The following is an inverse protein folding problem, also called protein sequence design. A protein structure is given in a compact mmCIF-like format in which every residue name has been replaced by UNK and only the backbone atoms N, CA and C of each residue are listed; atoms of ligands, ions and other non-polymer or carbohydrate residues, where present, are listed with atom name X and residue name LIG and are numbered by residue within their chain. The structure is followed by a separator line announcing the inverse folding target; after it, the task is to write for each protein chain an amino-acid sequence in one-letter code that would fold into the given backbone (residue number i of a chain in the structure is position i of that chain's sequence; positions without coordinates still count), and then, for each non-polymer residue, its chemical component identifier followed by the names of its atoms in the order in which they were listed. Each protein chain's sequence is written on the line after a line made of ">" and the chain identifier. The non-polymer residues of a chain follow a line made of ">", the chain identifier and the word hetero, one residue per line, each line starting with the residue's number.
data_IF_911477410184
#
_entry.id   IF_911477410184
#
_cell.length_a   1.000
_cell.length_b   1.000
_cell.length_c   1.000
_cell.angle_alpha   90.00
_cell.angle_beta   90.00
_cell.angle_gamma   90.00
#
_symmetry.space_group_name_H-M   'P 1'
#
loop_
_entity.id
_entity.type
_entity.pdbx_description
1 polymer ?
#
# COMPACT_ATOMS: atom_id res chain seq x y z
N UNK A 1 -19.27 21.12 -31.70
CA UNK A 1 -17.67 20.28 -31.58
C UNK A 1 -17.82 19.69 -30.60
N UNK A 2 -17.36 18.30 -30.44
CA UNK A 2 -17.18 17.52 -29.54
C UNK A 2 -15.31 17.09 -29.48
N UNK A 3 -14.90 17.54 -28.14
CA UNK A 3 -13.69 16.91 -28.20
C UNK A 3 -13.21 16.03 -26.97
N UNK A 4 -12.34 15.41 -27.18
CA UNK A 4 -11.70 13.95 -25.86
C UNK A 4 -10.34 14.93 -25.46
N UNK A 5 -10.36 14.92 -24.03
CA UNK A 5 -9.00 15.28 -23.26
C UNK A 5 -8.83 14.38 -22.10
N UNK A 6 -7.82 13.60 -21.54
CA UNK A 6 -7.54 12.69 -20.35
C UNK A 6 -6.68 14.30 -19.60
N UNK A 7 -6.42 14.89 -19.91
CA UNK A 7 -5.89 16.25 -19.44
C UNK A 7 -6.07 17.64 -19.21
N UNK A 8 -7.74 17.70 -18.86
CA UNK A 8 -8.14 18.84 -18.85
C UNK A 8 -7.44 19.98 -17.93
N UNK A 9 -6.19 19.86 -17.01
CA UNK A 9 -5.88 20.47 -16.24
C UNK A 9 -4.71 21.86 -17.04
N UNK A 10 -4.42 21.27 -17.83
CA UNK A 10 -3.49 21.58 -19.22
C UNK A 10 -4.08 22.65 -20.38
N UNK A 11 -5.40 22.53 -20.38
CA UNK A 11 -6.34 22.96 -21.52
C UNK A 11 -6.53 24.62 -21.54
N UNK A 12 -6.04 25.22 -22.61
CA UNK A 12 -6.11 26.86 -22.19
C UNK A 12 -7.98 27.23 -21.43
N UNK A 13 -7.59 28.14 -20.71
CA UNK A 13 -9.06 28.69 -20.39
C UNK A 13 -9.82 29.45 -21.00
N UNK A 14 -9.39 29.65 -22.09
CA UNK A 14 -9.85 30.54 -23.01
C UNK A 14 -11.02 29.45 -24.03
N UNK A 15 -10.46 27.99 -24.29
CA UNK A 15 -11.39 27.14 -24.51
C UNK A 15 -12.58 26.57 -23.87
N UNK A 16 -12.55 27.13 -22.38
CA UNK A 16 -13.41 26.71 -21.77
C UNK A 16 -14.62 27.88 -21.47
N UNK A 17 -14.48 29.56 -21.68
CA UNK A 17 -15.34 30.03 -21.44
C UNK A 17 -16.63 29.70 -22.32
N UNK A 18 -17.52 30.38 -21.93
CA UNK A 18 -19.12 30.62 -22.79
C UNK A 18 -19.02 30.86 -23.99
N UNK A 19 -19.87 29.79 -24.89
CA UNK A 19 -19.65 30.22 -26.59
C UNK A 19 -18.86 29.08 -27.26
N UNK A 20 -18.20 28.35 -26.53
CA UNK A 20 -17.04 27.18 -26.71
C UNK A 20 -17.19 25.99 -26.63
N UNK A 21 -16.43 25.50 -25.58
CA UNK A 21 -16.92 24.39 -24.89
C UNK A 21 -17.59 24.39 -23.78
N UNK A 22 -18.83 24.96 -24.09
CA UNK A 22 -19.91 25.08 -22.82
C UNK A 22 -20.41 23.73 -21.90
N UNK A 23 -20.16 22.63 -22.40
CA UNK A 23 -20.78 21.52 -21.76
C UNK A 23 -19.08 20.58 -21.39
N UNK A 24 -18.83 20.02 -20.32
CA UNK A 24 -17.82 19.01 -20.11
C UNK A 24 -18.67 17.88 -19.61
N UNK A 25 -18.68 16.77 -19.77
CA UNK A 25 -19.09 15.40 -19.47
C UNK A 25 -17.47 14.64 -19.55
N UNK A 26 -17.41 14.31 -18.02
CA UNK A 26 -16.33 13.30 -17.13
C UNK A 26 -16.73 12.21 -17.60
N UNK A 27 -16.23 10.92 -18.06
CA UNK A 27 -16.25 9.85 -17.84
C UNK A 27 -14.73 9.18 -17.12
N UNK A 28 -15.97 8.45 -15.82
CA UNK A 28 -15.04 7.48 -15.36
C UNK A 28 -14.84 6.39 -15.43
N UNK A 29 -14.03 5.74 -14.49
CA UNK A 29 -14.02 4.38 -15.02
C UNK A 29 -15.38 3.33 -14.91
N UNK A 30 -15.87 2.33 -14.82
CA UNK A 30 -16.89 1.95 -15.23
C UNK A 30 -16.94 1.07 -13.50
N UNK A 31 -18.21 1.43 -12.59
CA UNK A 31 -18.65 0.65 -11.50
C UNK A 31 -18.87 -0.53 -11.88
N UNK A 32 -19.15 -1.53 -11.32
CA UNK A 32 -19.20 -3.18 -11.38
C UNK A 32 -20.19 -3.05 -11.94
N UNK A 33 -21.56 -2.65 -12.11
CA UNK A 33 -22.88 -2.76 -13.29
C UNK A 33 -22.59 -2.48 -14.51
N UNK A 34 -21.74 -1.04 -14.30
CA UNK A 34 -21.40 -0.35 -15.82
C UNK A 34 -20.00 -1.20 -16.31
N UNK A 35 -19.37 -2.25 -15.52
CA UNK A 35 -18.52 -3.63 -16.00
C UNK A 35 -19.34 -4.47 -16.36
N UNK A 36 -20.52 -4.91 -16.06
CA UNK A 36 -21.01 -5.94 -15.78
C UNK A 36 -22.04 -5.50 -17.59
N UNK A 37 -22.12 -4.36 -18.03
CA UNK A 37 -23.33 -3.61 -19.39
C UNK A 37 -22.31 -3.84 -19.99
N UNK A 38 -20.71 -3.74 -20.22
CA UNK A 38 -19.78 -3.42 -20.96
C UNK A 38 -19.21 -4.80 -21.32
N UNK A 39 -19.14 -5.68 -20.47
CA UNK A 39 -18.95 -7.22 -20.93
C UNK A 39 -20.04 -7.99 -21.73
N UNK A 40 -21.39 -7.55 -21.23
CA UNK A 40 -22.34 -8.52 -21.74
C UNK A 40 -22.69 -7.42 -23.81
N UNK A 41 -22.45 -5.67 -23.41
CA UNK A 41 -22.20 -5.49 -25.07
C UNK A 41 -21.10 -5.99 -25.99
N UNK A 42 -19.97 -6.17 -25.43
CA UNK A 42 -18.82 -6.85 -25.71
C UNK A 42 -18.84 -8.32 -26.45
N UNK A 43 -19.89 -9.39 -25.31
CA UNK A 43 -19.78 -10.84 -25.74
C UNK A 43 -21.15 -10.92 -26.67
N UNK A 44 -21.80 -9.90 -27.24
CA UNK A 44 -22.93 -10.15 -28.13
C UNK A 44 -22.31 -10.95 -28.86
N UNK A 45 -22.66 -11.52 -29.91
CA UNK A 45 -22.37 -12.72 -30.80
C UNK A 45 -21.41 -13.84 -31.01
N UNK A 46 -20.61 -13.68 -29.66
CA UNK A 46 -19.59 -14.97 -29.04
C UNK A 46 -20.39 -16.35 -28.93
N UNK A 47 -19.80 -17.19 -28.65
CA UNK A 47 -20.34 -18.24 -28.59
C UNK A 47 -19.98 -18.73 -27.32
N UNK A 48 -20.74 -18.13 -25.94
CA UNK A 48 -20.58 -18.20 -24.82
C UNK A 48 -20.88 -20.23 -23.96
N UNK A 49 -20.10 -20.61 -23.10
CA UNK A 49 -20.65 -21.53 -22.60
C UNK A 49 -21.72 -21.22 -21.67
N UNK A 50 -22.67 -22.39 -21.00
CA UNK A 50 -23.52 -21.71 -20.44
C UNK A 50 -23.38 -21.27 -19.15
N UNK A 51 -22.72 -21.91 -18.87
CA UNK A 51 -21.93 -21.53 -17.36
C UNK A 51 -21.04 -19.73 -17.30
N UNK A 52 -20.83 -19.37 -18.10
CA UNK A 52 -20.38 -17.90 -18.35
C UNK A 52 -21.20 -16.88 -17.40
N UNK A 53 -20.74 -16.40 -16.29
CA UNK A 53 -21.48 -15.69 -15.48
C UNK A 53 -20.33 -14.72 -15.43
N UNK A 54 -20.92 -13.10 -16.17
CA UNK A 54 -20.53 -11.49 -15.94
C UNK A 54 -20.09 -11.26 -14.26
N UNK A 55 -20.98 -11.78 -13.22
CA UNK A 55 -21.26 -11.00 -12.23
C UNK A 55 -19.70 -11.29 -11.60
N UNK A 56 -19.17 -12.51 -12.08
CA UNK A 56 -18.06 -12.87 -11.19
C UNK A 56 -16.70 -11.89 -11.82
N UNK A 57 -16.94 -11.93 -13.09
CA UNK A 57 -15.58 -11.05 -14.10
C UNK A 57 -15.55 -9.83 -13.19
N UNK A 58 -16.93 -8.67 -13.27
CA UNK A 58 -17.16 -7.43 -12.85
C UNK A 58 -16.60 -7.23 -11.57
N UNK A 59 -16.41 -8.44 -10.91
CA UNK A 59 -15.76 -8.17 -9.32
C UNK A 59 -14.11 -8.10 -9.61
N UNK A 60 -13.98 -9.50 -10.66
CA UNK A 60 -12.45 -9.37 -10.70
C UNK A 60 -11.67 -8.35 -11.67
N UNK A 61 -12.41 -7.56 -12.08
CA UNK A 61 -11.72 -6.26 -12.99
C UNK A 61 -12.55 -4.89 -11.85
N UNK A 62 -12.00 -4.90 -11.24
CA UNK A 62 -12.24 -3.67 -10.61
C UNK A 62 -11.05 -2.48 -11.28
N UNK A 63 -11.65 -1.20 -11.42
CA UNK A 63 -10.83 -0.09 -11.94
C UNK A 63 -10.51 0.02 -13.43
N UNK A 64 -10.88 -1.72 -14.07
CA UNK A 64 -10.66 -1.70 -15.71
C UNK A 64 -11.86 -0.78 -16.29
N UNK A 65 -10.91 -0.31 -17.40
CA UNK A 65 -11.78 0.31 -18.39
C UNK A 65 -12.34 0.06 -19.47
N UNK A 66 -13.63 0.39 -20.38
CA UNK A 66 -14.27 -0.15 -21.03
C UNK A 66 -13.42 -0.73 -22.29
N UNK A 67 -12.44 -0.45 -22.60
CA UNK A 67 -11.29 -0.95 -23.56
C UNK A 67 -10.70 -2.10 -22.78
N UNK A 68 -10.37 -2.28 -21.18
CA UNK A 68 -9.86 -3.17 -20.58
C UNK A 68 -10.77 -4.75 -21.01
N UNK A 69 -12.03 -4.01 -20.60
CA UNK A 69 -12.91 -5.00 -20.60
C UNK A 69 -13.09 -5.94 -22.01
N UNK A 70 -13.36 -4.74 -22.70
CA UNK A 70 -13.14 -5.15 -24.41
C UNK A 70 -12.43 -5.96 -25.04
N UNK A 71 -10.95 -6.05 -24.20
CA UNK A 71 -9.70 -6.45 -24.38
C UNK A 71 -9.55 -7.81 -24.10
N UNK A 72 -10.50 -8.18 -22.89
CA UNK A 72 -10.13 -9.00 -21.96
C UNK A 72 -11.70 -10.58 -22.70
N UNK A 73 -12.72 -9.85 -23.26
CA UNK A 73 -13.48 -10.71 -24.23
C UNK A 73 -12.56 -10.89 -25.06
N UNK A 74 -11.81 -10.28 -25.65
CA UNK A 74 -11.54 -10.67 -27.09
C UNK A 74 -10.00 -11.84 -26.77
N UNK A 75 -9.39 -11.84 -25.59
CA UNK A 75 -8.09 -12.63 -25.17
C UNK A 75 -8.57 -13.95 -25.07
N UNK A 76 -9.90 -13.94 -24.55
CA UNK A 76 -10.58 -15.04 -24.01
C UNK A 76 -11.36 -15.96 -24.87
N UNK A 77 -11.32 -15.12 -26.05
CA UNK A 77 -12.18 -16.00 -27.66
C UNK A 77 -10.86 -16.08 -27.99
N UNK A 78 -9.92 -15.85 -28.09
CA UNK A 78 -8.70 -16.09 -28.52
C UNK A 78 -8.06 -17.44 -28.06
N UNK A 79 -7.73 -17.26 -27.06
CA UNK A 79 -7.77 -18.64 -25.69
C UNK A 79 -8.48 -19.68 -26.37
N UNK A 80 -9.69 -19.40 -26.56
CA UNK A 80 -10.82 -20.52 -26.99
C UNK A 80 -10.52 -21.25 -28.57
N UNK A 81 -10.61 -20.33 -29.16
CA UNK A 81 -9.74 -20.83 -30.58
C UNK A 81 -8.65 -21.66 -30.49
N UNK A 82 -7.73 -20.83 -29.95
CA UNK A 82 -5.96 -21.32 -29.84
C UNK A 82 -6.31 -22.84 -29.15
N UNK A 83 -7.72 -23.20 -28.08
CA UNK A 83 -7.86 -24.54 -27.52
C UNK A 83 -8.38 -25.10 -28.63
N UNK A 84 -8.68 -24.82 -29.78
CA UNK A 84 -9.93 -25.47 -30.96
C UNK A 84 -11.29 -25.88 -30.02
N UNK A 85 -11.48 -24.98 -29.01
CA UNK A 85 -12.67 -25.02 -28.58
C UNK A 85 -13.84 -24.36 -29.10
N UNK A 86 -15.24 -24.99 -28.76
CA UNK A 86 -16.62 -24.72 -29.78
C UNK A 86 -17.46 -23.38 -29.01
N UNK A 87 -16.71 -23.39 -27.41
CA UNK A 87 -17.39 -22.03 -26.92
C UNK A 87 -16.39 -21.57 -26.34
N UNK A 88 -16.40 -20.13 -25.61
CA UNK A 88 -15.42 -19.48 -24.73
C UNK A 88 -16.14 -20.26 -23.53
N UNK A 89 -15.08 -20.80 -22.47
CA UNK A 89 -15.66 -20.95 -21.05
C UNK A 89 -15.62 -20.54 -20.00
N UNK A 90 -15.30 -20.12 -18.97
CA UNK A 90 -14.94 -19.45 -17.98
C UNK A 90 -14.17 -19.32 -17.57
N UNK A 91 -12.92 -20.27 -17.25
CA UNK A 91 -11.63 -20.53 -17.27
C UNK A 91 -11.09 -19.68 -18.69
N UNK A 92 -11.41 -19.58 -19.82
CA UNK A 92 -11.01 -19.00 -20.81
C UNK A 92 -10.77 -17.09 -20.32
N UNK A 93 -11.74 -16.94 -19.65
CA UNK A 93 -12.01 -15.31 -19.17
C UNK A 93 -11.24 -15.29 -18.21
N UNK A 94 -11.20 -16.16 -16.75
CA UNK A 94 -9.99 -15.78 -15.59
C UNK A 94 -8.89 -16.11 -16.39
N UNK A 95 -8.40 -16.99 -17.59
CA UNK A 95 -7.22 -16.77 -17.79
C UNK A 95 -6.96 -15.31 -19.22
N UNK A 96 -7.78 -15.02 -19.31
CA UNK A 96 -7.81 -13.55 -20.18
C UNK A 96 -7.67 -12.69 -18.84
N UNK A 97 -8.02 -12.54 -17.76
CA UNK A 97 -8.06 -11.76 -16.72
C UNK A 97 -6.70 -11.51 -15.76
N UNK A 98 -6.49 -13.14 -15.82
CA UNK A 98 -4.39 -12.97 -15.80
C UNK A 98 -3.75 -12.55 -16.69
N UNK A 99 -4.14 -12.53 -17.62
CA UNK A 99 -3.29 -12.09 -19.03
C UNK A 99 -3.11 -10.51 -19.09
N UNK A 100 -4.41 -9.63 -18.81
CA UNK A 100 -4.21 -8.67 -18.77
C UNK A 100 -3.99 -7.96 -17.26
N UNK A 101 -4.11 -8.33 -16.36
CA UNK A 101 -3.39 -7.81 -15.38
C UNK A 101 -1.55 -7.89 -15.24
N UNK A 102 -1.02 -9.16 -15.75
CA UNK A 102 -0.12 -9.43 -15.16
C UNK A 102 0.68 -9.60 -16.64
N UNK A 103 -0.05 -9.63 -17.63
CA UNK A 103 0.64 -10.18 -18.88
C UNK A 103 0.93 -11.54 -19.32
N UNK A 104 0.84 -11.91 -20.49
CA UNK A 104 1.67 -13.45 -20.97
C UNK A 104 1.96 -14.52 -20.19
N UNK A 105 1.16 -15.63 -20.30
CA UNK A 105 2.21 -16.50 -19.30
C UNK A 105 3.70 -17.00 -20.07
N UNK A 106 4.83 -16.99 -18.97
CA UNK A 106 6.35 -17.32 -19.66
C UNK A 106 6.64 -18.81 -19.58
N UNK A 107 5.79 -19.18 -20.64
CA UNK A 107 6.27 -20.96 -21.05
C UNK A 107 7.27 -21.50 -21.08
N UNK A 108 8.31 -20.65 -21.28
CA UNK A 108 9.85 -21.16 -22.00
C UNK A 108 10.77 -20.99 -20.74
N UNK A 109 10.27 -20.30 -19.69
CA UNK A 109 11.36 -19.80 -18.76
C UNK A 109 11.61 -21.03 -17.46
N UNK A 110 12.95 -21.57 -17.64
CA UNK A 110 12.88 -22.61 -16.78
C UNK A 110 13.73 -21.82 -15.39
N UNK A 111 12.37 -22.16 -14.48
CA UNK A 111 12.48 -21.61 -13.18
C UNK A 111 12.99 -22.82 -12.17
N UNK A 112 14.17 -22.22 -11.46
CA UNK A 112 14.90 -22.66 -10.52
C UNK A 112 13.76 -23.28 -9.68
N UNK A 113 14.12 -24.79 -9.33
CA UNK A 113 13.10 -24.66 -7.75
C UNK A 113 13.21 -23.82 -6.49
N UNK A 114 14.08 -23.31 -6.26
CA UNK A 114 14.47 -22.56 -5.06
C UNK A 114 13.36 -21.69 -5.62
N UNK A 115 13.50 -20.45 -6.79
CA UNK A 115 13.03 -19.61 -7.39
C UNK A 115 11.54 -19.77 -6.97
N UNK A 116 10.88 -21.02 -7.47
CA UNK A 116 9.57 -21.30 -7.42
C UNK A 116 9.59 -21.51 -6.20
N UNK A 117 9.71 -22.12 -5.20
CA UNK A 117 9.45 -22.55 -3.80
C UNK A 117 9.47 -20.86 -3.31
N UNK A 118 10.58 -19.77 -3.37
CA UNK A 118 10.49 -18.75 -2.77
C UNK A 118 9.20 -17.73 -3.38
N UNK A 119 9.18 -17.83 -4.41
CA UNK A 119 7.78 -17.23 -4.59
C UNK A 119 6.51 -17.80 -4.22
N UNK A 120 6.45 -18.88 -4.02
CA UNK A 120 5.43 -19.88 -2.93
C UNK A 120 5.16 -19.52 -1.76
N UNK A 121 6.55 -19.14 -1.47
CA UNK A 121 6.64 -18.85 0.22
C UNK A 121 5.66 -16.55 0.13
N UNK A 122 6.91 -16.29 -0.94
CA UNK A 122 6.38 -14.40 -0.92
C UNK A 122 4.75 -14.73 -1.06
N UNK A 123 4.05 -15.03 -2.34
CA UNK A 123 2.51 -15.00 -2.50
C UNK A 123 1.95 -15.73 -1.69
N UNK A 124 2.01 -17.00 -0.59
CA UNK A 124 1.41 -16.98 0.51
C UNK A 124 1.73 -15.94 1.45
N UNK A 125 2.80 -15.63 1.72
CA UNK A 125 2.78 -13.94 2.89
C UNK A 125 1.88 -13.19 2.41
N UNK A 126 2.01 -12.96 1.72
CA UNK A 126 0.59 -12.08 1.18
C UNK A 126 -1.24 -12.33 1.47
N UNK A 127 -1.06 -13.09 1.01
CA UNK A 127 -2.79 -13.85 1.07
C UNK A 127 -2.39 -14.44 2.69
N UNK A 128 -1.69 -15.27 3.42
CA UNK A 128 -1.88 -15.35 4.82
C UNK A 128 -2.10 -13.83 5.62
N UNK A 129 -1.25 -12.80 5.29
CA UNK A 129 -1.79 -11.25 5.84
C UNK A 129 -3.03 -10.83 5.81
N UNK A 130 -3.72 -11.32 4.20
CA UNK A 130 -5.00 -10.57 3.69
C UNK A 130 -5.98 -10.73 4.19
N UNK A 131 -5.87 -12.80 4.53
CA UNK A 131 -6.63 -13.34 5.54
C UNK A 131 -7.21 -13.15 7.07
N UNK A 132 -5.33 -13.03 7.79
CA UNK A 132 -6.06 -12.47 8.77
C UNK A 132 -6.10 -10.74 9.04
N UNK A 133 -6.17 -10.45 8.40
CA UNK A 133 -6.56 -8.83 8.68
C UNK A 133 -7.75 -8.67 8.19
N UNK A 134 -8.42 -8.12 9.56
CA UNK A 134 -9.74 -7.44 9.27
C UNK A 134 -10.40 -6.71 8.05
N UNK A 135 -9.82 -5.72 8.31
CA UNK A 135 -10.03 -4.74 6.88
C UNK A 135 -9.41 -4.76 5.44
N UNK A 136 -8.54 -5.46 5.39
CA UNK A 136 -8.13 -6.03 3.79
C UNK A 136 -9.02 -6.72 2.89
N UNK A 137 -8.68 -6.46 1.65
CA UNK A 137 -9.57 -6.73 0.34
C UNK A 137 -9.52 -8.69 0.56
N UNK A 138 -11.06 -9.89 0.60
CA UNK A 138 -10.33 -10.52 0.78
C UNK A 138 -9.50 -11.51 -0.44
N UNK A 139 -8.88 -12.83 -0.07
CA UNK A 139 -8.25 -13.39 -1.46
C UNK A 139 -9.07 -13.93 -2.36
N UNK A 140 -9.08 -13.81 -3.45
CA UNK A 140 -9.63 -14.50 -4.52
C UNK A 140 -8.86 -15.59 -5.00
N UNK A 141 -7.81 -15.23 -5.40
CA UNK A 141 -6.67 -16.53 -5.82
C UNK A 141 -4.78 -16.17 -6.32
N UNK A 142 -4.31 -17.32 -5.46
CA UNK A 142 -3.15 -17.52 -5.39
C UNK A 142 -2.21 -17.72 -6.60
N UNK A 143 -1.72 -17.44 -7.23
CA UNK A 143 -0.67 -18.03 -8.64
C UNK A 143 0.90 -17.94 -8.47
N UNK A 144 1.44 -19.28 -7.95
CA UNK A 144 3.17 -19.32 -8.83
C UNK A 144 3.12 -18.70 -10.01
N UNK A 145 2.49 -18.99 -10.98
CA UNK A 145 2.81 -18.57 -12.48
C UNK A 145 3.24 -17.53 -12.87
N UNK A 146 4.71 -17.42 -13.52
CA UNK A 146 5.20 -16.44 -13.63
C UNK A 146 4.60 -16.05 -15.25
N UNK A 147 4.15 -14.39 -14.98
CA UNK A 147 3.48 -13.77 -16.48
C UNK A 147 3.85 -12.35 -16.38
N UNK A 148 4.25 -11.53 -17.62
CA UNK A 148 4.47 -10.58 -17.93
C UNK A 148 5.87 -10.54 -17.12
N UNK A 149 6.05 -9.42 -16.12
CA UNK A 149 7.12 -9.17 -15.55
C UNK A 149 7.08 -9.66 -13.74
N UNK A 150 6.23 -10.29 -13.50
CA UNK A 150 6.03 -11.07 -12.31
C UNK A 150 6.07 -12.74 -12.19
N UNK A 151 6.68 -13.08 -11.04
CA UNK A 151 7.13 -14.37 -10.91
C UNK A 151 5.58 -14.97 -9.94
N UNK A 152 4.62 -14.63 -9.31
CA UNK A 152 3.40 -14.98 -9.28
C UNK A 152 2.49 -13.80 -8.98
N UNK A 153 1.94 -14.14 -8.48
CA UNK A 153 0.60 -12.87 -7.76
C UNK A 153 -0.49 -13.33 -7.08
N UNK A 154 -0.81 -12.45 -5.91
CA UNK A 154 -2.03 -12.63 -5.12
C UNK A 154 -3.10 -11.67 -5.25
N UNK A 155 -3.94 -12.26 -6.08
CA UNK A 155 -5.30 -11.26 -6.49
C UNK A 155 -6.15 -11.10 -4.95
N UNK A 156 -6.25 -9.85 -4.52
CA UNK A 156 -7.39 -9.10 -3.99
C UNK A 156 -8.43 -9.00 -4.16
N UNK A 157 -9.49 -9.07 -4.13
CA UNK A 157 -10.92 -8.49 -5.19
C UNK A 157 -11.79 -8.03 -3.96
N UNK A 158 -12.17 -6.67 -3.71
CA UNK A 158 -13.10 -5.60 -3.11
C UNK A 158 -14.26 -6.44 -2.91
N UNK A 159 -15.19 -6.50 -2.03
CA UNK A 159 -16.64 -6.69 -2.32
C UNK A 159 -17.59 -6.05 -2.87
N UNK A 160 -17.03 -4.84 -2.46
CA UNK A 160 -17.89 -3.47 -3.00
C UNK A 160 -16.73 -2.39 -3.69
N UNK A 161 -17.20 -1.90 -4.74
CA UNK A 161 -16.15 -0.39 -5.29
C UNK A 161 -16.52 0.47 -4.56
N UNK A 162 -15.00 0.76 -3.75
CA UNK A 162 -14.85 1.71 -2.83
C UNK A 162 -14.52 3.13 -3.65
N UNK A 163 -15.63 4.42 -2.45
CA UNK A 163 -14.72 5.42 -3.31
C UNK A 163 -14.12 6.37 -2.00
N UNK A 164 -14.05 5.59 -0.33
CA UNK A 164 -13.76 6.23 0.34
C UNK A 164 -12.99 5.41 1.11
N UNK A 165 -11.66 5.65 1.56
CA UNK A 165 -11.05 4.85 2.25
C UNK A 165 -10.17 4.97 3.69
N UNK A 166 -10.59 4.24 4.63
CA UNK A 166 -10.04 4.25 6.00
C UNK A 166 -8.76 4.33 6.34
N UNK A 167 -8.32 4.96 7.49
CA UNK A 167 -6.79 4.55 7.96
C UNK A 167 -6.73 3.29 7.97
N UNK A 168 -7.40 2.68 8.97
CA UNK A 168 -7.29 0.84 8.89
C UNK A 168 -7.10 0.24 7.44
N UNK A 169 -7.73 0.63 7.11
CA UNK A 169 -7.80 -0.22 5.35
C UNK A 169 -6.79 0.59 4.76
N UNK A 170 -6.09 1.09 4.89
CA UNK A 170 -4.83 1.52 4.41
C UNK A 170 -3.63 0.65 5.06
N UNK A 171 -3.51 0.58 6.66
CA UNK A 171 -3.08 0.06 7.43
C UNK A 171 -2.74 -1.24 7.33
N UNK A 172 -3.89 -1.70 6.47
CA UNK A 172 -3.81 -3.44 6.53
C UNK A 172 -3.14 -3.62 5.10
N UNK A 173 -3.50 -3.26 4.16
CA UNK A 173 -3.14 -2.76 2.75
C UNK A 173 -1.66 -2.66 2.61
N UNK A 174 -1.51 -1.96 3.18
CA UNK A 174 0.20 -1.51 3.22
C UNK A 174 0.70 -2.94 4.34
N UNK A 175 -0.18 -3.89 5.49
CA UNK A 175 0.59 -5.06 5.84
C UNK A 175 0.74 -6.02 4.40
N UNK A 176 -0.33 -6.07 4.03
CA UNK A 176 -0.46 -6.76 2.86
C UNK A 176 0.48 -7.18 2.12
N UNK A 177 0.36 -5.98 1.55
CA UNK A 177 1.94 -5.36 0.96
C UNK A 177 3.35 -5.65 1.12
N UNK A 178 3.51 -5.72 2.34
CA UNK A 178 4.85 -5.96 3.22
C UNK A 178 5.08 -7.82 3.35
N UNK A 179 3.77 -8.19 3.49
CA UNK A 179 3.61 -10.06 3.91
C UNK A 179 4.49 -10.96 3.03
N UNK A 180 4.70 -11.06 1.84
CA UNK A 180 5.46 -11.53 0.80
C UNK A 180 7.06 -11.45 1.24
N UNK A 181 7.72 -10.05 1.64
CA UNK A 181 9.21 -9.66 1.58
C UNK A 181 9.22 -10.60 3.18
N UNK A 182 8.02 -10.17 3.97
CA UNK A 182 8.07 -10.77 5.52
C UNK A 182 8.47 -11.63 5.31
N UNK A 183 7.47 -12.73 4.77
CA UNK A 183 7.64 -14.46 4.27
C UNK A 183 9.10 -15.22 3.71
N UNK A 184 9.77 -14.33 3.14
CA UNK A 184 10.74 -14.64 2.57
C UNK A 184 11.77 -14.68 3.41
N UNK A 185 11.95 -13.68 4.55
CA UNK A 185 13.30 -13.35 5.52
C UNK A 185 12.40 -14.36 6.19
N UNK A 186 11.36 -14.69 7.06
CA UNK A 186 11.21 -15.74 8.30
C UNK A 186 11.74 -17.62 7.69
N UNK A 187 11.69 -17.77 6.39
CA UNK A 187 11.42 -18.76 6.06
C UNK A 187 13.10 -19.01 5.64
N UNK A 188 13.79 -17.88 5.09
CA UNK A 188 14.67 -18.30 3.85
C UNK A 188 15.92 -17.11 4.70
N UNK A 189 15.64 -16.58 5.82
CA UNK A 189 16.96 -15.90 6.46
C UNK A 189 17.24 -15.20 5.17
N UNK A 190 16.84 -14.84 3.74
CA UNK A 190 17.70 -14.33 2.98
C UNK A 190 16.14 -12.65 2.45
N UNK A 191 16.77 -12.18 1.41
CA UNK A 191 16.09 -11.00 0.96
C UNK A 191 16.54 -11.08 -0.30
N UNK A 192 14.62 -11.05 -1.22
CA UNK A 192 14.77 -11.26 -2.76
C UNK A 192 14.74 -9.67 -3.01
N UNK A 193 15.30 -9.46 -4.58
CA UNK A 193 14.75 -8.53 -5.23
C UNK A 193 13.27 -8.31 -5.50
N UNK A 194 12.57 -9.36 -5.43
CA UNK A 194 11.16 -9.62 -6.05
C UNK A 194 10.15 -8.83 -5.42
N UNK A 195 10.04 -8.42 -4.20
CA UNK A 195 9.38 -7.83 -3.35
C UNK A 195 9.40 -6.27 -3.91
N UNK A 196 10.08 -5.59 -5.04
CA UNK A 196 10.74 -4.12 -5.42
C UNK A 196 9.06 -3.43 -5.50
N UNK A 197 8.79 -3.70 -6.30
CA UNK A 197 7.52 -3.72 -6.73
C UNK A 197 6.32 -3.56 -5.24
N UNK A 198 6.57 -4.07 -4.41
CA UNK A 198 5.14 -4.33 -2.98
C UNK A 198 6.03 -2.79 -1.80
N UNK A 199 7.40 -2.67 -2.31
CA UNK A 199 8.47 -2.01 -1.37
C UNK A 199 7.39 -0.24 -2.02
N UNK A 200 7.60 -0.27 -3.45
CA UNK A 200 7.09 0.82 -3.96
C UNK A 200 5.74 1.12 -4.24
N UNK A 201 4.84 0.52 -4.23
CA UNK A 201 3.14 0.61 -3.65
C UNK A 201 3.08 0.94 -1.98
N UNK A 202 3.62 0.08 -1.70
CA UNK A 202 3.58 0.31 0.14
C UNK A 202 4.15 1.93 0.28
N UNK A 203 5.24 2.39 -0.12
CA UNK A 203 5.63 3.93 -0.19
C UNK A 203 4.50 4.62 -0.67
N UNK A 204 4.03 4.35 -1.57
CA UNK A 204 3.50 5.47 -2.52
C UNK A 204 2.34 5.50 -1.44
N UNK A 205 1.41 4.74 -0.73
CA UNK A 205 0.13 4.48 0.10
C UNK A 205 0.93 5.56 1.49
N UNK A 206 1.88 4.82 1.83
CA UNK A 206 2.22 5.51 3.17
C UNK A 206 2.66 7.12 3.12
N UNK A 207 3.05 7.36 1.83
CA UNK A 207 3.61 8.59 1.26
C UNK A 207 1.90 9.01 1.23
N UNK A 208 0.82 8.92 0.54
CA UNK A 208 -0.56 9.34 0.22
C UNK A 208 -0.97 9.72 1.69
N UNK A 209 -1.85 8.92 2.68
CA UNK A 209 -2.10 8.41 3.74
C UNK A 209 -1.05 9.88 4.25
N UNK A 210 -0.20 10.59 4.62
CA UNK A 210 0.65 11.97 5.24
C UNK A 210 0.00 12.69 4.29
N UNK A 211 0.58 12.58 3.21
CA UNK A 211 0.52 13.93 2.46
C UNK A 211 -0.65 14.85 1.84
N UNK A 212 -1.54 13.50 1.14
CA UNK A 212 -2.75 13.50 0.21
C UNK A 212 -3.87 13.79 1.48
N UNK A 213 -3.50 12.43 2.51
CA UNK A 213 -5.61 12.17 3.61
C UNK A 213 -4.92 12.50 4.57
N UNK A 214 -3.82 12.98 5.40
CA UNK A 214 -3.79 13.65 6.39
C UNK A 214 -3.99 12.40 7.31
N UNK A 215 -3.88 11.36 7.12
CA UNK A 215 -3.88 10.17 8.19
C UNK A 215 -2.70 9.92 9.13
N UNK A 216 -2.08 11.07 9.72
CA UNK A 216 -1.10 11.00 10.83
C UNK A 216 -1.74 11.75 11.72
N UNK A 217 -1.31 11.07 13.33
CA UNK A 217 -1.29 11.50 14.21
C UNK A 217 0.06 12.26 15.05
N UNK A 218 -0.71 13.85 14.45
CA UNK A 218 0.47 14.81 15.13
C UNK A 218 0.01 14.93 16.45
N UNK A 219 0.77 14.09 17.30
CA UNK A 219 1.34 15.05 18.81
C UNK A 219 1.70 16.19 18.67
N UNK A 220 0.27 16.94 18.96
CA UNK A 220 0.62 18.52 19.65
C UNK A 220 1.27 18.59 21.06
N UNK A 221 3.09 18.70 20.92
CA UNK A 221 3.35 18.97 22.20
C UNK A 221 3.82 20.36 22.50
N UNK A 222 3.08 20.42 23.75
CA UNK A 222 3.67 21.98 24.02
C UNK A 222 4.83 22.26 24.49
N UNK A 223 4.95 23.85 23.77
CA UNK A 223 6.80 24.38 23.73
C UNK A 223 6.85 24.42 25.04
N UNK A 224 8.39 23.71 25.31
CA UNK A 224 9.27 24.48 26.25
C UNK A 224 10.17 25.35 26.44
N UNK A 225 11.04 26.41 26.40
CA UNK A 225 11.96 26.60 26.14
C UNK A 225 13.18 25.88 26.40
N UNK A 226 14.55 25.73 26.00
CA UNK A 226 15.07 24.63 26.59
C UNK A 226 16.22 25.65 27.70
N UNK A 227 15.91 26.57 28.31
CA UNK A 227 16.47 27.50 29.09
C UNK A 227 15.70 27.09 30.44
N UNK A 228 14.28 26.37 29.96
CA UNK A 228 13.27 26.00 31.23
C UNK A 228 13.51 24.43 31.13
N UNK A 229 13.90 23.64 30.05
CA UNK A 229 14.05 22.20 29.98
C UNK A 229 15.41 22.30 31.05
N UNK A 230 16.54 22.97 30.93
CA UNK A 230 17.52 23.07 31.64
C UNK A 230 17.44 23.04 33.23
N UNK A 231 17.08 24.38 33.45
CA UNK A 231 16.32 24.26 34.98
C UNK A 231 15.52 23.08 35.07
N UNK A 232 14.53 22.45 35.20
CA UNK A 232 13.16 21.52 35.15
C UNK A 232 14.21 20.24 35.52
N UNK A 233 15.44 19.95 34.54
CA UNK A 233 16.20 19.04 34.59
C UNK A 233 17.55 19.18 35.43
N UNK A 234 17.82 19.95 36.05
CA UNK A 234 18.73 20.47 37.55
C UNK A 234 17.51 20.20 38.82
N UNK A 235 16.92 20.56 38.51
CA UNK A 235 15.33 20.63 39.93
C UNK A 235 15.44 18.83 39.71
N UNK A 236 15.54 18.13 39.03
CA UNK A 236 15.17 16.88 38.98
C UNK A 236 13.69 16.10 38.87
N UNK A 237 13.01 17.01 37.72
CA UNK A 237 12.12 17.08 37.15
C UNK A 237 11.75 16.71 35.84
N UNK A 238 12.95 16.64 35.20
CA UNK A 238 13.25 15.39 33.76
C UNK A 238 13.57 14.34 33.91
N UNK A 239 12.46 13.33 33.44
CA UNK A 239 12.64 11.96 33.15
C UNK A 239 13.35 11.26 31.97
N UNK A 240 13.62 11.72 30.55
CA UNK A 240 14.06 11.29 29.70
C UNK A 240 13.82 12.71 28.62
N UNK A 241 15.92 13.24 27.82
CA UNK A 241 15.37 13.57 26.76
C UNK A 241 16.15 12.85 25.95
N UNK A 242 14.79 13.19 24.71
CA UNK A 242 14.97 12.02 23.57
C UNK A 242 15.60 13.31 22.16
N UNK A 243 16.94 13.57 21.87
CA UNK A 243 16.98 14.42 20.63
C UNK A 243 17.05 13.69 19.06
N UNK A 244 16.16 14.77 18.79
CA UNK A 244 16.15 14.40 17.58
C UNK A 244 16.53 15.62 16.49
N UNK A 245 17.95 15.75 16.24
CA UNK A 245 18.94 16.96 15.50
C UNK A 245 18.45 17.97 16.69
N UNK A 246 17.88 18.96 15.79
CA UNK A 246 17.93 19.93 16.80
C UNK A 246 16.28 20.42 17.16
N UNK A 247 15.81 19.09 17.38
CA UNK A 247 14.60 19.40 18.72
C UNK A 247 14.84 18.55 19.51
N UNK A 248 14.14 18.69 20.42
CA UNK A 248 13.84 18.03 22.00
C UNK A 248 12.45 17.46 22.48
N UNK A 249 12.30 15.95 22.55
CA UNK A 249 11.75 15.59 23.21
C UNK A 249 11.81 15.40 24.68
N UNK A 250 11.27 15.93 25.87
CA UNK A 250 11.36 16.08 26.86
C UNK A 250 10.47 15.41 27.35
N UNK A 251 10.64 14.52 28.60
CA UNK A 251 9.60 13.66 29.44
C UNK A 251 9.80 13.98 30.58
N UNK A 252 9.02 14.56 31.21
CA UNK A 252 8.73 14.67 32.85
C UNK A 252 8.97 13.31 33.16
N UNK A 253 8.85 13.88 34.58
CA UNK A 253 8.90 12.32 35.82
C UNK A 253 7.11 12.11 36.11
N UNK A 254 6.35 13.40 35.80
CA UNK A 254 5.09 13.02 35.87
C UNK A 254 4.58 12.37 34.76
N UNK A 255 5.28 12.27 34.02
CA UNK A 255 4.32 11.56 32.18
C UNK A 255 4.22 12.97 31.27
N UNK A 256 4.08 14.16 31.70
CA UNK A 256 4.02 15.25 30.20
C UNK A 256 5.20 15.07 29.43
N UNK A 257 4.61 15.13 28.55
CA UNK A 257 5.64 15.24 27.28
C UNK A 257 5.51 17.02 26.41
N UNK A 258 7.04 17.96 26.76
CA UNK A 258 7.23 19.01 25.81
C UNK A 258 7.93 18.77 24.58
N UNK A 259 8.00 19.94 23.75
CA UNK A 259 9.13 19.93 22.61
C UNK A 259 9.82 21.10 23.00
N UNK A 260 10.82 21.07 22.68
CA UNK A 260 12.06 22.19 22.59
C UNK A 260 12.96 21.65 21.87
N UNK A 261 13.75 22.80 21.35
CA UNK A 261 14.68 23.24 20.40
C UNK A 261 15.66 23.69 21.07
N UNK A 262 17.30 23.03 20.52
CA UNK A 262 18.57 23.42 20.72
C UNK A 262 18.83 24.85 19.81
N UNK A 263 19.03 25.78 20.92
CA UNK A 263 19.86 27.06 20.45
C UNK A 263 21.58 26.83 19.56
N UNK A 264 21.95 27.61 18.82
CA UNK A 264 23.13 27.32 17.56
C UNK A 264 24.25 26.81 18.44
N UNK A 265 24.67 27.28 19.74
CA UNK A 265 25.70 27.69 19.90
C UNK A 265 25.46 26.30 21.64
N UNK A 266 24.82 25.31 21.56
CA UNK A 266 24.48 24.44 22.80
C UNK A 266 25.53 23.33 22.44
N UNK A 267 26.20 23.38 23.12
CA UNK A 267 27.03 21.91 23.28
C UNK A 267 27.11 20.74 24.39
N UNK A 268 26.29 19.81 23.60
CA UNK A 268 25.84 18.69 24.95
C UNK A 268 26.75 18.18 26.19
N UNK A 269 28.29 18.83 25.63
CA UNK A 269 29.44 18.82 26.56
C UNK A 269 28.96 18.91 28.12
N UNK A 270 28.64 20.33 27.77
CA UNK A 270 28.66 21.67 28.59
C UNK A 270 27.10 21.30 29.29
N UNK A 271 26.22 20.62 28.92
CA UNK A 271 24.85 20.14 29.49
C UNK A 271 25.11 18.79 30.10
N UNK A 272 26.07 17.57 29.76
CA UNK A 272 26.45 16.45 30.50
C UNK A 272 27.02 16.72 32.04
N UNK A 273 28.16 17.70 31.02
CA UNK A 273 28.96 18.20 32.53
C UNK A 273 28.02 18.72 33.75
N UNK A 274 27.62 19.71 33.58
CA UNK A 274 26.01 20.47 34.19
C UNK A 274 25.17 19.65 35.21
N UNK A 275 24.75 18.18 34.71
CA UNK A 275 24.09 17.16 35.32
C UNK A 275 24.94 16.31 36.15
N UNK A 276 26.08 15.96 35.91
CA UNK A 276 26.76 15.56 36.78
C UNK A 276 27.23 15.80 38.05
N UNK A 277 28.00 17.23 38.27
CA UNK A 277 27.96 17.33 39.06
C UNK A 277 27.47 18.02 40.55
N UNK A 278 26.09 17.36 40.57
CA UNK A 278 25.21 18.33 41.51
C UNK A 278 24.62 17.12 42.10
N UNK A 279 24.52 15.78 42.09
CA UNK A 279 24.25 14.59 42.86
C UNK A 279 22.67 14.24 42.34
N UNK A 280 21.89 15.05 40.88
CA UNK A 280 20.65 14.72 40.36
C UNK A 280 20.33 13.59 40.38
N UNK A 281 19.04 12.92 40.74
CA UNK A 281 18.64 11.79 39.64
C UNK A 281 18.74 11.45 38.30
N UNK A 282 19.72 10.51 37.75
CA UNK A 282 20.19 10.35 36.53
C UNK A 282 19.05 10.26 35.50
N UNK A 283 19.15 11.80 34.94
CA UNK A 283 18.35 12.36 33.56
C UNK A 283 19.07 11.13 32.40
N UNK A 284 18.35 10.66 32.02
CA UNK A 284 18.71 9.44 30.84
C UNK A 284 18.23 10.30 29.59
N UNK A 285 19.25 10.29 28.92
CA UNK A 285 19.60 11.74 27.33
C UNK A 285 19.79 10.17 26.59
N UNK A 286 18.51 10.31 25.47
CA UNK A 286 19.07 9.53 24.58
C UNK A 286 19.12 9.99 23.21
N UNK A 287 19.85 9.94 22.43
CA UNK A 287 20.76 10.59 21.22
C UNK A 287 19.94 9.83 20.25
N UNK A 288 18.65 10.05 19.56
CA UNK A 288 18.59 9.59 18.16
C UNK A 288 18.77 10.22 17.17
N UNK A 289 20.05 8.99 16.04
CA UNK A 289 19.66 9.47 14.99
C UNK A 289 18.61 10.09 13.90
N UNK A 290 18.87 11.54 13.33
CA UNK A 290 17.60 12.22 12.84
C UNK A 290 17.48 11.02 11.31
N UNK A 291 17.62 9.95 11.66
CA UNK A 291 17.79 8.64 10.31
C UNK A 291 16.83 7.67 10.81
N UNK A 292 16.41 7.06 11.95
CA UNK A 292 15.40 6.23 12.13
C UNK A 292 14.28 6.94 12.64
N UNK A 293 13.19 6.61 12.27
CA UNK A 293 11.95 6.16 11.93
C UNK A 293 11.14 6.10 13.58
N UNK A 294 10.22 7.27 13.85
CA UNK A 294 8.80 7.02 14.64
C UNK A 294 7.42 7.35 13.75
N UNK A 295 7.58 6.99 12.70
CA UNK A 295 6.03 5.71 12.13
C UNK A 295 5.44 4.91 12.05
N UNK A 296 6.08 4.08 12.55
CA UNK A 296 5.95 2.12 12.70
C UNK A 296 5.42 2.16 14.07
N UNK A 297 4.88 3.36 15.35
CA UNK A 297 5.04 3.00 16.57
C UNK A 297 3.47 2.36 16.84
N UNK A 298 2.46 2.29 15.54
CA UNK A 298 1.11 1.81 15.65
C UNK A 298 0.87 0.34 15.28
N UNK A 299 1.72 -0.40 14.59
CA UNK A 299 1.23 -1.90 13.78
C UNK A 299 1.43 -2.48 15.53
N UNK A 300 0.35 -2.94 15.86
CA UNK A 300 0.21 -4.11 16.74
C UNK A 300 1.25 -4.91 17.36
N UNK A 301 1.94 -5.26 18.42
CA UNK A 301 2.68 -6.28 18.39
C UNK A 301 2.56 -7.65 17.97
N UNK A 302 3.12 -7.98 17.01
CA UNK A 302 3.35 -9.30 16.16
C UNK A 302 3.79 -10.25 17.13
N UNK A 303 4.05 -10.15 18.56
CA UNK A 303 3.85 -11.32 19.10
C UNK A 303 3.00 -11.72 19.57
N UNK A 304 1.62 -11.13 19.23
CA UNK A 304 0.13 -12.08 19.15
C UNK A 304 0.04 -13.00 18.48
N UNK A 305 0.50 -12.50 17.30
CA UNK A 305 0.38 -13.84 16.42
C UNK A 305 1.38 -15.11 16.41
N UNK A 306 2.82 -15.07 16.97
CA UNK A 306 3.01 -16.40 17.87
C UNK A 306 2.35 -17.21 18.40
N UNK A 307 1.56 -16.28 19.16
CA UNK A 307 0.82 -17.46 20.52
C UNK A 307 -0.34 -18.08 20.39
N UNK A 308 -0.61 -17.94 18.56
CA UNK A 308 -1.88 -18.35 18.81
C UNK A 308 -1.65 -19.16 16.97
N UNK A 309 -1.48 -19.48 16.60
CA UNK A 309 -1.23 -20.17 15.25
C UNK A 309 0.41 -20.89 15.06
N UNK A 310 1.50 -20.75 15.81
CA UNK A 310 2.70 -21.69 15.70
C UNK A 310 2.64 -22.33 17.31
#
# INVERSE_FOLDING_TARGET
>A
MIAATNRPDILDPALLRPGRFDRRVTMDLPDIEGRKAILKVHAAGKPLAPEVTFESLAKETPGFSGAELSNLINEAAIMAARGNKKSIFMADFEEAVDRVIAGPQRKNRVINPREKEMTAYHEAGHALVAWAMEFADPVHKISIVARGQMGGHTSLVPEEDRYLWTKNQFEHRMAVTMGGRVAEQIIFDEVTTGASNDLEQATKLAQGMIKRYGMFSAKVYDEMPISSVIRKARDGEVSTIEVYGNDLLVRMCDESEFRSRKEDDFRLAEFSDGLIEKGLEPVTIVIKDSQVSTAWGHLAPLERLKSRYF
#
